data_IF_994423579912
#
_entry.id   IF_994423579912
#
_cell.length_a   1.000
_cell.length_b   1.000
_cell.length_c   1.000
_cell.angle_alpha   90.00
_cell.angle_beta   90.00
_cell.angle_gamma   90.00
#
_symmetry.space_group_name_H-M   'P 1'
#
loop_
_entity.id
_entity.type
_entity.pdbx_description
1 polymer ?
#
# COMPACT_ATOMS: atom_id res chain seq x y z
N UNK A 1 -38.87 -10.53 -63.35
CA UNK A 1 -39.29 -10.72 -61.92
C UNK A 1 -38.36 -11.00 -61.20
N UNK A 2 -37.29 -10.20 -60.42
CA UNK A 2 -36.50 -10.36 -59.48
C UNK A 2 -35.98 -9.00 -58.32
N UNK A 3 -37.16 -8.93 -57.57
CA UNK A 3 -36.56 -8.06 -56.18
C UNK A 3 -35.86 -8.44 -55.57
N UNK A 4 -35.28 -7.47 -54.75
CA UNK A 4 -34.11 -8.33 -53.60
C UNK A 4 -34.77 -7.56 -52.10
N UNK A 5 -35.23 -8.55 -51.49
CA UNK A 5 -35.41 -8.22 -50.44
C UNK A 5 -34.41 -7.46 -48.90
N UNK A 6 -35.11 -6.39 -48.94
CA UNK A 6 -34.57 -5.70 -47.93
C UNK A 6 -34.55 -6.11 -46.79
N UNK A 7 -32.98 -6.99 -45.80
CA UNK A 7 -32.91 -7.32 -44.73
C UNK A 7 -32.19 -5.90 -43.67
N UNK A 8 -33.24 -4.94 -43.40
CA UNK A 8 -32.79 -4.21 -42.11
C UNK A 8 -32.88 -4.99 -41.28
N UNK A 9 -30.94 -5.65 -40.63
CA UNK A 9 -30.99 -6.24 -39.67
C UNK A 9 -31.08 -4.93 -38.70
N UNK A 10 -32.00 -5.11 -37.72
CA UNK A 10 -32.24 -4.68 -36.48
C UNK A 10 -31.34 -4.90 -35.88
N UNK A 11 -30.23 -3.78 -35.67
CA UNK A 11 -29.20 -3.45 -34.67
C UNK A 11 -30.27 -3.46 -32.41
N UNK A 12 -30.59 -5.25 -33.00
CA UNK A 12 -31.25 -5.22 -31.23
C UNK A 12 -30.68 -6.55 -31.26
N UNK A 13 -29.48 -6.74 -30.72
CA UNK A 13 -29.05 -7.60 -30.00
C UNK A 13 -28.36 -7.03 -28.16
N UNK A 14 -28.95 -6.66 -27.33
CA UNK A 14 -28.25 -6.61 -26.44
C UNK A 14 -27.58 -7.88 -26.28
N UNK A 15 -25.97 -7.21 -26.43
CA UNK A 15 -25.24 -8.07 -25.33
C UNK A 15 -25.48 -8.36 -23.73
N UNK A 16 -26.36 -9.76 -23.88
CA UNK A 16 -26.61 -10.35 -22.59
C UNK A 16 -25.73 -9.38 -21.71
N UNK A 17 -25.92 -8.49 -21.07
CA UNK A 17 -25.05 -8.00 -20.20
C UNK A 17 -24.67 -8.83 -19.22
N UNK A 18 -23.29 -9.42 -18.82
CA UNK A 18 -22.51 -10.50 -18.09
C UNK A 18 -23.00 -9.78 -16.35
N UNK A 19 -24.12 -10.48 -15.72
CA UNK A 19 -24.46 -10.41 -14.56
C UNK A 19 -23.40 -10.38 -13.52
N UNK A 20 -22.55 -9.92 -13.12
CA UNK A 20 -21.47 -10.07 -11.37
C UNK A 20 -21.64 -9.95 -11.03
N UNK A 21 -22.18 -11.11 -9.65
CA UNK A 21 -22.40 -11.03 -8.27
C UNK A 21 -20.92 -11.00 -7.52
N UNK A 22 -20.77 -9.80 -6.82
CA UNK A 22 -19.72 -9.67 -5.42
C UNK A 22 -19.99 -10.27 -4.16
N UNK A 23 -19.41 -11.30 -4.00
CA UNK A 23 -19.71 -11.40 -2.26
C UNK A 23 -18.69 -10.42 -1.25
N UNK A 24 -19.05 -9.86 -0.58
CA UNK A 24 -18.64 -8.89 0.31
C UNK A 24 -18.25 -7.53 -0.18
N UNK A 25 -18.70 -6.51 0.51
CA UNK A 25 -18.34 -5.07 0.57
C UNK A 25 -17.06 -4.26 0.95
N UNK A 26 -15.96 -5.22 1.01
CA UNK A 26 -14.97 -4.77 1.46
C UNK A 26 -14.04 -4.17 0.60
N UNK A 27 -12.87 -3.83 1.10
CA UNK A 27 -12.10 -2.84 -0.35
C UNK A 27 -12.00 -3.75 -1.62
N UNK A 28 -11.24 -4.68 -1.77
CA UNK A 28 -11.21 -5.57 -2.52
C UNK A 28 -12.25 -5.93 -3.31
N UNK A 29 -13.30 -6.29 -2.95
CA UNK A 29 -15.07 -6.37 -3.47
C UNK A 29 -15.46 -4.76 -4.07
N UNK A 30 -15.25 -4.06 -3.34
CA UNK A 30 -15.97 -2.41 -3.89
C UNK A 30 -15.32 -1.93 -5.09
N UNK A 31 -14.03 -2.08 -4.90
CA UNK A 31 -12.39 -1.86 -6.05
C UNK A 31 -13.13 -2.56 -7.10
N UNK A 32 -13.71 -4.18 -7.28
CA UNK A 32 -13.85 -4.78 -8.36
C UNK A 32 -14.84 -4.95 -8.50
N UNK A 33 -16.03 -4.46 -7.92
CA UNK A 33 -17.82 -3.90 -8.53
C UNK A 33 -17.55 -2.41 -9.23
N UNK A 34 -16.47 -1.24 -8.59
CA UNK A 34 -16.15 -0.12 -9.57
C UNK A 34 -15.91 -0.04 -10.87
N UNK A 35 -14.53 -0.89 -10.70
CA UNK A 35 -14.11 -1.46 -11.89
C UNK A 35 -14.78 -1.98 -13.05
N UNK A 36 -15.38 -2.81 -12.29
CA UNK A 36 -16.52 -3.70 -13.19
C UNK A 36 -17.50 -2.87 -14.24
N UNK A 37 -18.26 -2.42 -13.28
CA UNK A 37 -18.91 -1.20 -13.30
C UNK A 37 -18.50 -0.33 -14.26
N UNK A 38 -17.64 0.24 -14.29
CA UNK A 38 -16.95 0.76 -15.18
C UNK A 38 -16.56 0.78 -16.63
N UNK A 39 -17.00 -0.37 -16.72
CA UNK A 39 -16.69 -1.11 -18.05
C UNK A 39 -18.14 -2.06 -18.59
N UNK A 40 -19.36 -0.82 -17.95
CA UNK A 40 -20.66 -1.37 -18.15
C UNK A 40 -21.00 -2.73 -17.75
N UNK A 41 -20.35 -3.32 -17.22
CA UNK A 41 -20.81 -4.91 -16.24
C UNK A 41 -22.26 -4.48 -15.32
N UNK A 42 -23.19 -4.86 -15.51
CA UNK A 42 -24.13 -5.05 -14.24
C UNK A 42 -23.51 -5.63 -13.18
N UNK A 43 -23.06 -5.27 -11.63
CA UNK A 43 -22.91 -5.64 -10.92
C UNK A 43 -23.54 -5.47 -9.44
N UNK A 44 -24.19 -6.92 -8.81
CA UNK A 44 -24.83 -7.11 -7.84
C UNK A 44 -23.99 -7.28 -6.77
N UNK A 45 -23.07 -6.47 -5.72
CA UNK A 45 -22.70 -6.55 -4.45
C UNK A 45 -23.55 -6.87 -3.35
N UNK A 46 -23.28 -8.66 -2.01
CA UNK A 46 -23.72 -8.78 -1.47
C UNK A 46 -22.89 -8.57 -0.05
N UNK A 47 -23.40 -7.97 0.46
CA UNK A 47 -22.89 -7.67 1.95
C UNK A 47 -23.51 -8.56 3.56
N UNK A 48 -22.69 -9.03 4.12
CA UNK A 48 -23.60 -9.99 5.43
C UNK A 48 -23.77 -9.21 6.48
N UNK A 49 -23.30 -7.76 6.45
CA UNK A 49 -23.63 -6.23 7.93
C UNK A 49 -24.29 -5.85 6.76
N UNK A 50 -25.25 -4.82 7.69
CA UNK A 50 -25.63 -3.38 7.56
C UNK A 50 -24.65 -2.41 7.12
N UNK A 51 -23.50 -2.67 7.23
CA UNK A 51 -22.94 -1.45 6.20
C UNK A 51 -21.64 -2.16 5.57
N UNK A 52 -21.05 -1.22 4.88
CA UNK A 52 -20.16 -1.60 3.71
C UNK A 52 -18.34 -1.75 4.41
N UNK A 53 -17.47 -1.59 3.89
CA UNK A 53 -16.39 -1.33 4.38
C UNK A 53 -15.62 -3.01 4.90
N UNK A 54 -16.20 -3.68 4.97
CA UNK A 54 -15.72 -4.84 5.34
C UNK A 54 -14.58 -5.04 7.09
N UNK A 55 -13.34 -5.14 6.93
CA UNK A 55 -12.30 -5.03 7.74
C UNK A 55 -11.83 -3.00 7.91
N UNK A 56 -12.32 -2.34 6.78
CA UNK A 56 -11.99 -0.68 7.03
C UNK A 56 -13.38 -0.11 7.43
N UNK A 57 -14.32 -1.07 8.15
CA UNK A 57 -15.75 -0.17 8.23
C UNK A 57 -15.20 0.37 9.79
N UNK A 58 -16.77 1.13 9.66
CA UNK A 58 -16.58 2.28 11.14
C UNK A 58 -17.56 1.56 11.89
N UNK A 59 -17.19 2.18 13.36
CA UNK A 59 -18.25 1.48 13.85
C UNK A 59 -18.38 2.87 15.07
N UNK A 60 -19.96 3.45 15.04
CA UNK A 60 -20.67 4.78 15.49
C UNK A 60 -21.35 3.98 17.12
N UNK A 61 -20.29 4.82 18.03
CA UNK A 61 -21.14 4.61 19.54
C UNK A 61 -21.56 6.42 19.68
N UNK A 62 -22.61 6.41 20.44
CA UNK A 62 -22.56 7.82 21.36
C UNK A 62 -22.41 9.21 20.55
N UNK A 63 -22.05 8.99 18.81
CA UNK A 63 -21.88 10.09 18.46
C UNK A 63 -20.26 10.25 18.01
N UNK A 64 -19.63 9.43 18.35
CA UNK A 64 -18.20 8.99 18.78
C UNK A 64 -17.92 8.13 17.63
N UNK A 65 -16.99 7.88 16.33
CA UNK A 65 -16.63 6.97 15.34
C UNK A 65 -15.30 6.35 15.56
N UNK A 66 -15.36 4.82 15.63
CA UNK A 66 -14.29 4.39 15.46
C UNK A 66 -13.75 3.04 14.55
N UNK A 67 -12.59 3.18 13.95
CA UNK A 67 -12.34 2.47 12.13
C UNK A 67 -11.80 0.97 13.27
N UNK A 68 -12.67 0.18 12.63
CA UNK A 68 -12.20 -1.26 13.05
C UNK A 68 -10.92 -1.90 12.09
N UNK A 69 -10.43 -1.39 12.09
CA UNK A 69 -8.86 -1.87 10.92
C UNK A 69 -8.23 -0.62 10.78
N UNK A 70 -7.40 -0.75 9.38
CA UNK A 70 -6.48 0.06 8.91
C UNK A 70 -6.68 1.72 9.11
N UNK A 71 -6.07 2.28 9.80
CA UNK A 71 -6.07 3.70 9.69
C UNK A 71 -4.94 4.51 9.50
N UNK A 72 -3.44 3.60 8.89
CA UNK A 72 -2.57 3.88 8.24
C UNK A 72 -2.96 4.32 6.69
N UNK A 73 -3.02 5.03 6.40
CA UNK A 73 -3.22 5.16 4.71
C UNK A 73 -1.97 5.71 4.14
N UNK A 74 -1.25 4.80 3.61
CA UNK A 74 0.65 5.45 3.04
C UNK A 74 0.46 5.39 1.26
N UNK A 75 -0.16 4.74 1.00
CA UNK A 75 -0.81 4.78 -0.40
C UNK A 75 -1.69 5.23 -1.21
N UNK A 76 -1.75 6.77 -1.14
CA UNK A 76 -3.02 6.96 -1.74
C UNK A 76 -3.55 6.78 -3.41
N UNK A 77 -2.13 6.79 -4.13
CA UNK A 77 -2.28 6.40 -5.29
C UNK A 77 -2.83 5.33 -6.49
N UNK A 78 -3.03 4.12 -5.06
CA UNK A 78 -3.44 3.03 -5.31
C UNK A 78 -5.13 3.03 -5.58
N UNK A 79 -5.86 4.34 -4.34
CA UNK A 79 -6.96 4.33 -4.72
C UNK A 79 -7.40 5.93 -6.29
N UNK A 80 -6.15 6.35 -6.10
CA UNK A 80 -6.90 7.62 -6.90
C UNK A 80 -6.47 6.90 -8.38
N UNK A 81 -5.50 5.79 -8.78
CA UNK A 81 -6.02 4.71 -9.90
C UNK A 81 -7.07 4.11 -10.06
N UNK A 82 -7.56 3.47 -9.21
CA UNK A 82 -8.61 2.50 -9.08
C UNK A 82 -9.78 3.87 -9.38
N UNK A 83 -10.25 4.85 -8.88
CA UNK A 83 -10.62 5.97 -9.14
C UNK A 83 -10.99 6.64 -10.68
N UNK A 84 -9.87 6.91 -11.24
CA UNK A 84 -9.41 7.04 -12.53
C UNK A 84 -10.22 6.02 -13.31
N UNK A 85 -9.59 4.58 -13.20
CA UNK A 85 -10.19 3.78 -14.10
C UNK A 85 -11.45 3.65 -14.03
N UNK A 86 -12.09 4.10 -13.46
CA UNK A 86 -13.80 4.16 -13.08
C UNK A 86 -14.39 5.53 -14.09
N UNK A 87 -13.15 6.75 -14.24
CA UNK A 87 -13.46 8.04 -14.79
C UNK A 87 -13.99 8.84 -13.74
N UNK A 88 -13.48 8.65 -12.24
CA UNK A 88 -13.73 9.51 -11.43
C UNK A 88 -12.20 10.11 -10.84
N UNK A 89 -12.04 11.04 -10.18
CA UNK A 89 -11.37 11.73 -9.66
C UNK A 89 -11.18 11.41 -7.52
N UNK A 90 -10.31 10.45 -7.36
CA UNK A 90 -10.31 10.61 -5.64
C UNK A 90 -10.40 12.02 -4.51
N UNK A 91 -9.93 12.81 -5.02
CA UNK A 91 -10.27 14.02 -4.00
C UNK A 91 -11.44 14.73 -4.34
N UNK A 92 -12.40 14.30 -5.52
CA UNK A 92 -13.52 14.68 -5.78
C UNK A 92 -14.51 14.02 -4.71
N UNK A 93 -14.48 12.81 -4.44
CA UNK A 93 -14.87 12.00 -3.75
C UNK A 93 -14.49 12.03 -2.32
N UNK A 94 -13.49 12.18 -1.90
CA UNK A 94 -12.79 11.99 -0.56
C UNK A 94 -12.23 13.28 0.03
N UNK A 95 -11.85 14.13 0.91
CA UNK A 95 -11.43 14.56 1.55
C UNK A 95 -9.85 13.84 2.41
N UNK A 96 -8.62 13.80 1.83
CA UNK A 96 -7.80 13.23 2.11
C UNK A 96 -6.73 14.34 3.01
N UNK A 97 -6.73 14.15 4.04
CA UNK A 97 -5.95 15.22 5.09
C UNK A 97 -4.50 14.25 5.61
N UNK A 98 -3.22 15.23 5.24
CA UNK A 98 -1.98 14.71 5.19
C UNK A 98 -1.42 15.08 7.07
N UNK A 99 -1.25 14.31 7.52
CA UNK A 99 -0.95 14.06 8.72
C UNK A 99 1.03 14.70 8.81
N UNK A 100 1.32 15.87 9.81
CA UNK A 100 2.66 15.74 9.98
C UNK A 100 2.47 15.78 11.80
N UNK A 101 3.16 15.41 12.49
CA UNK A 101 4.29 14.64 12.07
C UNK A 101 3.22 12.91 11.73
N UNK A 102 3.70 12.53 11.06
CA UNK A 102 2.89 11.16 10.73
C UNK A 102 2.36 10.49 11.62
N UNK A 103 3.30 10.26 12.87
CA UNK A 103 2.89 9.12 13.96
C UNK A 103 4.56 9.93 14.75
N UNK A 104 4.74 9.87 16.29
CA UNK A 104 4.98 10.48 17.41
C UNK A 104 5.67 8.99 18.24
N UNK A 105 6.79 9.12 18.22
CA UNK A 105 7.30 7.83 19.25
C UNK A 105 7.79 8.47 20.77
N UNK A 106 7.40 7.72 22.02
CA UNK A 106 7.39 7.84 22.80
C UNK A 106 8.27 7.21 24.05
N UNK A 107 9.55 7.30 24.24
CA UNK A 107 10.09 6.76 25.39
C UNK A 107 10.25 7.02 26.40
N UNK A 108 10.29 5.96 27.59
CA UNK A 108 10.07 5.66 28.56
C UNK A 108 11.34 6.82 29.36
N UNK A 109 10.74 7.81 29.97
CA UNK A 109 11.93 9.26 30.29
C UNK A 109 12.80 9.50 29.43
N UNK A 110 12.65 9.47 28.00
CA UNK A 110 13.53 9.97 26.92
C UNK A 110 12.93 10.30 25.71
N UNK A 111 14.04 10.72 25.19
CA UNK A 111 13.77 11.89 23.59
C UNK A 111 12.48 11.59 23.25
N UNK A 112 11.67 12.08 22.44
CA UNK A 112 10.88 11.35 21.68
C UNK A 112 11.27 11.76 20.46
N UNK A 113 10.71 10.76 19.16
CA UNK A 113 10.59 11.22 17.66
C UNK A 113 9.59 11.53 16.88
N UNK A 114 9.57 12.62 16.41
CA UNK A 114 7.95 13.20 15.43
C UNK A 114 8.80 12.66 14.49
N UNK A 115 8.34 11.21 13.36
CA UNK A 115 8.24 10.53 12.50
C UNK A 115 7.71 11.34 11.40
N UNK A 116 8.89 12.05 10.18
CA UNK A 116 8.38 12.89 9.14
C UNK A 116 8.92 12.46 8.10
N UNK A 117 8.16 12.60 6.98
CA UNK A 117 9.07 12.23 5.47
C UNK A 117 10.26 13.69 4.85
N UNK A 118 10.46 14.45 5.13
CA UNK A 118 11.11 15.53 5.49
C UNK A 118 12.36 14.98 6.20
N UNK A 119 13.05 14.45 5.28
CA UNK A 119 14.66 14.38 5.16
C UNK A 119 15.28 15.24 6.41
N UNK A 120 15.45 16.45 6.41
CA UNK A 120 16.30 17.35 7.30
C UNK A 120 15.59 17.61 9.14
N UNK A 121 14.46 17.55 9.30
CA UNK A 121 14.17 17.45 9.98
C UNK A 121 13.38 16.11 10.70
N UNK A 122 13.78 15.25 9.95
CA UNK A 122 13.73 13.65 11.21
C UNK A 122 15.56 13.46 11.04
N UNK A 123 16.61 14.17 10.40
CA UNK A 123 17.92 14.19 10.79
C UNK A 123 18.15 14.59 12.45
N UNK A 124 17.08 15.91 12.53
CA UNK A 124 16.97 16.79 13.20
C UNK A 124 16.55 15.74 14.62
N UNK A 125 15.40 15.14 14.28
CA UNK A 125 15.00 14.41 15.44
C UNK A 125 15.73 13.39 16.10
N UNK A 126 16.39 12.60 14.90
CA UNK A 126 17.81 11.68 15.24
C UNK A 126 19.04 11.57 16.00
N UNK A 127 18.96 13.40 15.52
CA UNK A 127 20.42 13.94 15.72
C UNK A 127 20.47 14.62 17.39
N UNK A 128 18.88 14.67 17.85
CA UNK A 128 18.76 14.87 19.30
C UNK A 128 18.73 13.68 20.39
N UNK A 129 18.67 12.48 19.60
CA UNK A 129 19.16 11.17 20.14
C UNK A 129 20.56 10.45 20.04
N UNK A 130 21.00 10.77 18.92
CA UNK A 130 22.44 10.30 18.48
C UNK A 130 22.87 11.15 16.99
N UNK A 131 23.32 12.12 17.32
CA UNK A 131 24.20 13.20 16.00
C UNK A 131 25.21 12.00 15.53
N UNK A 132 25.44 10.62 16.37
CA UNK A 132 26.55 10.23 14.96
C UNK A 132 25.27 9.16 14.29
N UNK A 133 24.90 9.14 14.33
CA UNK A 133 23.46 8.19 13.84
C UNK A 133 22.39 8.56 12.71
N UNK A 134 22.14 10.33 12.98
CA UNK A 134 21.67 11.16 12.33
C UNK A 134 22.10 11.14 10.89
N UNK A 135 23.80 11.45 11.00
CA UNK A 135 24.70 11.59 9.57
C UNK A 135 24.84 9.95 8.82
N UNK A 136 24.00 8.99 8.93
CA UNK A 136 23.82 7.83 8.42
C UNK A 136 22.13 7.71 8.22
N UNK A 137 21.44 8.30 8.09
CA UNK A 137 19.81 8.90 7.97
C UNK A 137 19.88 8.51 6.73
N UNK A 138 20.26 10.03 5.62
CA UNK A 138 20.33 9.66 4.56
C UNK A 138 21.16 8.74 3.44
N UNK A 139 22.08 8.42 3.59
CA UNK A 139 22.24 6.78 3.72
C UNK A 139 21.82 5.49 3.53
N UNK A 140 20.98 5.32 5.01
CA UNK A 140 19.72 4.51 4.91
C UNK A 140 18.37 5.12 4.31
N UNK A 141 18.01 6.25 3.72
CA UNK A 141 16.59 6.42 3.55
C UNK A 141 17.34 6.09 1.39
N UNK A 142 18.64 6.33 1.30
CA UNK A 142 18.93 6.51 -0.36
C UNK A 142 19.25 5.02 -0.39
N UNK A 143 19.33 4.15 0.26
CA UNK A 143 19.61 2.29 -0.07
C UNK A 143 18.48 1.60 -0.01
N UNK A 144 17.30 2.37 0.94
CA UNK A 144 15.67 1.61 0.74
C UNK A 144 15.10 2.24 -0.26
N UNK A 145 15.40 3.44 -1.00
CA UNK A 145 14.17 4.31 -1.78
C UNK A 145 14.94 3.26 -3.46
N UNK A 146 15.97 3.06 -3.31
CA UNK A 146 16.72 2.61 -4.40
C UNK A 146 16.04 1.04 -4.58
N UNK A 147 16.41 0.36 -3.30
CA UNK A 147 15.43 -1.08 -3.23
C UNK A 147 14.26 -0.89 -3.99
N UNK A 148 13.26 0.10 -3.25
CA UNK A 148 11.72 0.23 -3.32
C UNK A 148 11.28 0.24 -5.23
N UNK A 149 12.70 1.00 -5.13
CA UNK A 149 12.23 0.98 -6.95
C UNK A 149 12.73 0.02 -7.75
N UNK A 150 13.42 -0.65 -7.15
CA UNK A 150 13.91 -1.86 -8.53
C UNK A 150 12.82 -3.33 -8.17
N UNK A 151 12.51 -3.50 -7.34
CA UNK A 151 11.71 -4.66 -6.46
C UNK A 151 10.13 -4.13 -6.99
N UNK A 152 9.61 -2.41 -7.11
CA UNK A 152 8.32 -1.81 -7.06
C UNK A 152 7.60 -2.98 -8.58
N UNK A 153 8.29 -3.26 -9.88
CA UNK A 153 7.84 -3.40 -11.26
C UNK A 153 7.50 -4.93 -10.85
N UNK A 154 8.53 -5.80 -9.77
CA UNK A 154 8.14 -7.16 -9.51
C UNK A 154 7.05 -7.02 -8.77
N UNK A 155 7.09 -6.29 -7.87
CA UNK A 155 5.57 -6.09 -6.63
C UNK A 155 4.18 -5.74 -7.23
N UNK A 156 4.22 -5.42 -8.72
CA UNK A 156 3.12 -4.86 -9.31
C UNK A 156 2.68 -5.83 -10.33
N UNK A 157 3.32 -7.25 -10.25
CA UNK A 157 3.10 -8.19 -11.25
C UNK A 157 2.32 -9.31 -10.86
N UNK A 158 1.56 -9.33 -11.92
CA UNK A 158 0.40 -10.99 -11.41
C UNK A 158 1.46 -12.08 -11.42
N UNK A 159 1.69 -12.90 -10.64
CA UNK A 159 2.47 -14.16 -10.22
C UNK A 159 1.29 -14.93 -10.13
N UNK A 160 1.18 -15.52 -11.81
CA UNK A 160 0.34 -16.46 -12.31
C UNK A 160 0.48 -18.05 -12.26
N UNK A 161 1.90 -18.18 -11.94
CA UNK A 161 2.33 -19.63 -12.01
C UNK A 161 4.20 -19.47 -11.59
N UNK A 162 4.41 -20.70 -11.38
CA UNK A 162 6.04 -21.56 -10.76
C UNK A 162 6.85 -20.75 -11.95
N UNK A 163 6.73 -20.32 -12.86
CA UNK A 163 7.39 -19.51 -13.70
C UNK A 163 8.26 -18.58 -13.65
N UNK A 164 7.02 -18.16 -13.31
CA UNK A 164 7.43 -16.30 -12.93
C UNK A 164 8.05 -16.19 -11.54
N UNK A 165 8.54 -17.18 -10.77
CA UNK A 165 9.60 -16.99 -10.04
C UNK A 165 10.90 -17.57 -10.13
N UNK A 166 10.59 -17.71 -11.67
CA UNK A 166 12.10 -18.29 -12.65
C UNK A 166 12.26 -17.07 -13.61
N UNK A 167 12.10 -15.87 -13.41
CA UNK A 167 11.93 -14.09 -14.09
C UNK A 167 12.82 -13.95 -14.33
N UNK A 168 14.07 -13.62 -15.41
CA UNK A 168 15.00 -13.32 -15.39
C UNK A 168 15.54 -11.92 -14.99
N UNK A 169 14.55 -11.28 -15.12
CA UNK A 169 14.48 -9.56 -14.37
C UNK A 169 14.21 -9.40 -12.57
N UNK A 170 14.04 -10.51 -12.62
CA UNK A 170 14.49 -10.84 -10.69
C UNK A 170 15.84 -10.55 -11.03
N UNK A 171 16.79 -10.72 -11.67
CA UNK A 171 18.09 -11.58 -11.69
C UNK A 171 18.95 -9.98 -12.78
N UNK A 172 17.93 -9.51 -13.10
CA UNK A 172 18.67 -8.43 -14.49
C UNK A 172 18.98 -6.94 -12.88
N UNK A 173 20.13 -6.45 -13.31
CA UNK A 173 20.74 -5.69 -12.22
C UNK A 173 21.68 -5.74 -11.06
N UNK A 174 21.93 -7.06 -11.29
CA UNK A 174 23.14 -8.00 -10.14
C UNK A 174 22.22 -8.34 -9.40
N UNK A 175 23.42 -8.90 -7.91
CA UNK A 175 23.02 -9.84 -7.35
C UNK A 175 21.41 -9.07 -6.65
N UNK A 176 20.62 -9.58 -6.32
CA UNK A 176 19.30 -9.67 -5.06
C UNK A 176 20.23 -7.92 -4.44
N UNK A 177 19.35 -6.88 -4.00
CA UNK A 177 19.32 -5.77 -3.52
C UNK A 177 19.03 -5.98 -2.13
N UNK A 178 18.58 -7.28 -1.52
CA UNK A 178 17.46 -7.68 -0.83
C UNK A 178 18.79 -8.71 -0.03
N UNK A 179 18.47 -9.01 1.24
CA UNK A 179 19.25 -9.74 2.07
C UNK A 179 18.59 -10.60 3.06
N UNK A 180 17.60 -11.68 2.33
CA UNK A 180 16.28 -12.30 2.76
C UNK A 180 16.68 -13.52 4.01
N UNK A 181 18.26 -13.45 4.18
CA UNK A 181 18.47 -14.00 5.47
C UNK A 181 19.24 -13.01 6.80
N UNK A 182 19.08 -11.95 6.24
CA UNK A 182 19.21 -10.64 7.53
C UNK A 182 17.83 -10.49 8.01
N UNK A 183 17.65 -10.89 9.02
CA UNK A 183 17.07 -9.39 9.71
C UNK A 183 16.66 -8.06 9.91
N UNK A 184 15.61 -7.07 9.94
CA UNK A 184 15.66 -5.64 10.03
C UNK A 184 16.54 -5.46 11.05
N UNK A 185 16.64 -5.97 12.56
CA UNK A 185 17.45 -5.44 13.57
C UNK A 185 18.77 -5.42 12.77
N UNK A 186 19.35 -6.30 12.56
CA UNK A 186 20.86 -6.65 12.29
C UNK A 186 21.00 -5.82 10.99
N UNK A 187 20.02 -5.68 9.82
CA UNK A 187 20.26 -4.47 8.99
C UNK A 187 20.63 -3.10 9.33
N UNK A 188 19.39 -2.53 10.30
CA UNK A 188 19.56 -1.57 11.00
C UNK A 188 20.94 -0.81 11.57
N UNK A 189 21.46 -1.88 12.06
CA UNK A 189 22.62 -1.90 12.80
C UNK A 189 23.89 -1.47 12.27
N UNK A 190 23.52 -1.61 10.76
CA UNK A 190 24.38 -0.84 9.89
C UNK A 190 24.89 0.66 10.03
N UNK A 191 23.55 0.91 10.32
CA UNK A 191 23.48 2.11 9.92
C UNK A 191 23.09 3.14 11.10
N UNK A 192 22.55 2.33 12.31
CA UNK A 192 22.27 2.86 13.33
C UNK A 192 22.78 2.42 14.80
N UNK A 193 23.49 3.30 15.47
CA UNK A 193 24.34 2.28 16.90
C UNK A 193 23.26 2.30 18.06
N UNK A 194 22.10 3.69 18.43
CA UNK A 194 21.18 3.54 19.39
C UNK A 194 19.99 2.52 19.47
N UNK A 195 20.05 2.12 20.18
CA UNK A 195 19.05 1.13 20.15
C UNK A 195 17.70 2.08 19.99
N UNK A 196 17.41 2.77 20.39
CA UNK A 196 15.97 3.63 20.39
C UNK A 196 15.92 4.50 18.54
N UNK A 197 16.96 4.84 17.74
CA UNK A 197 16.98 5.23 16.29
C UNK A 197 16.80 3.84 15.72
N UNK A 198 17.23 2.50 15.88
CA UNK A 198 16.62 1.51 15.60
C UNK A 198 15.70 0.96 15.71
N UNK A 199 15.18 1.10 16.63
CA UNK A 199 13.77 0.99 17.39
C UNK A 199 12.65 1.50 16.86
N UNK A 200 12.68 2.75 16.17
CA UNK A 200 12.06 3.79 15.39
C UNK A 200 12.19 3.42 14.05
N UNK A 201 13.00 3.20 13.12
CA UNK A 201 13.32 2.24 12.27
C UNK A 201 12.80 1.23 11.60
N UNK A 202 12.56 0.59 12.71
CA UNK A 202 12.22 -1.00 13.10
C UNK A 202 10.76 -0.98 13.14
N UNK A 203 10.04 0.03 13.17
CA UNK A 203 8.24 0.04 12.90
C UNK A 203 7.73 -0.46 11.95
N UNK A 204 8.47 -0.48 10.77
CA UNK A 204 7.83 -1.40 9.62
C UNK A 204 7.70 -2.97 9.51
N UNK A 205 8.05 -3.43 10.96
CA UNK A 205 7.99 -4.81 11.03
C UNK A 205 6.81 -5.30 11.53
N UNK A 206 5.99 -3.84 12.34
CA UNK A 206 4.99 -4.13 12.97
C UNK A 206 3.79 -3.99 11.56
N UNK A 207 3.66 -3.88 10.72
CA UNK A 207 2.79 -3.63 9.65
C UNK A 207 2.69 -5.04 9.29
N UNK A 208 3.50 -5.81 9.41
CA UNK A 208 3.38 -6.91 8.76
C UNK A 208 3.37 -7.92 10.06
N UNK A 209 2.75 -7.52 11.36
CA UNK A 209 2.45 -8.59 12.45
C UNK A 209 3.76 -9.08 12.67
N UNK A 210 4.92 -8.96 12.40
CA UNK A 210 6.26 -9.86 12.35
C UNK A 210 6.97 -9.16 13.70
N UNK A 211 8.36 -9.90 14.33
CA UNK A 211 9.35 -9.07 15.30
C UNK A 211 10.07 -8.54 14.27
N UNK A 212 11.23 -7.24 15.01
CA UNK A 212 11.95 -6.73 14.15
C UNK A 212 13.52 -8.00 14.07
N UNK A 213 13.17 -8.63 14.78
CA UNK A 213 14.41 -9.94 15.07
C UNK A 213 14.28 -11.01 13.66
N UNK A 214 13.38 -11.40 13.58
CA UNK A 214 13.09 -12.50 13.05
C UNK A 214 12.51 -12.13 11.40
N UNK A 215 11.86 -10.91 11.18
CA UNK A 215 11.50 -10.23 9.73
C UNK A 215 12.68 -10.01 9.06
N UNK A 216 12.44 -10.51 7.64
CA UNK A 216 13.64 -10.40 6.74
C UNK A 216 13.66 -9.51 6.27
N UNK A 217 15.09 -8.19 5.95
CA UNK A 217 15.12 -7.47 5.83
C UNK A 217 14.98 -6.69 4.26
N UNK A 218 13.89 -7.65 3.59
CA UNK A 218 13.02 -6.98 2.56
C UNK A 218 12.51 -5.98 2.36
N UNK A 219 11.89 -6.13 4.10
CA UNK A 219 10.56 -5.75 3.86
C UNK A 219 11.13 -3.96 4.78
N UNK A 220 12.58 -4.09 4.49
CA UNK A 220 12.99 -2.59 5.20
C UNK A 220 12.46 -1.27 4.26
N UNK A 221 12.19 -2.30 2.97
CA UNK A 221 11.89 -1.23 1.81
C UNK A 221 10.26 -0.03 2.29
N UNK A 222 9.59 -0.70 3.25
CA UNK A 222 8.09 0.17 3.71
C UNK A 222 9.03 1.27 4.12
N UNK A 223 10.32 1.69 4.88
CA UNK A 223 10.70 2.83 5.09
C UNK A 223 11.05 4.07 4.44
N UNK A 224 10.89 3.84 3.24
CA UNK A 224 10.98 4.95 1.49
C UNK A 224 9.92 5.57 1.84
N UNK A 225 8.78 4.85 1.90
CA UNK A 225 7.04 4.65 1.53
C UNK A 225 6.88 6.17 3.20
#
# INVERSE_FOLDING_TARGET
MSSPRSRGASLSAARDAERVVVIGAGPGGLASALLLAANGVEVDVFERRSVVGGRTSTLEVEGFHFDLGPTFFLYPRVLEEIFAAAGARLSEEVELVRLDPQYRLLFEDGPQIDATPDLERMEEEVARISPEDARHLGRFMTENLAKLERLSPILQRPFEGWRDLLDPELFRGGPPPVRPWLSIDNYLKRFFKDPRVRLAFSFQSKYLGMSPYRCPELFSILSGI
#
